data_IF_111692345853
#
_entry.id   IF_111692345853
#
_cell.length_a   1.000
_cell.length_b   1.000
_cell.length_c   1.000
_cell.angle_alpha   90.00
_cell.angle_beta   90.00
_cell.angle_gamma   90.00
#
_symmetry.space_group_name_H-M   'P 1'
#
loop_
_entity.id
_entity.type
_entity.pdbx_description
1 polymer ?
#
# COMPACT_ATOMS: atom_id res chain seq x y z
N UNK A 1 -21.22 -12.54 22.68
CA UNK A 1 -20.44 -12.19 22.47
C UNK A 1 -20.96 -12.32 20.88
N UNK A 2 -20.56 -11.74 19.74
CA UNK A 2 -21.31 -11.90 18.90
C UNK A 2 -20.28 -12.84 18.20
N UNK A 3 -20.48 -13.56 17.05
CA UNK A 3 -19.55 -14.68 16.91
C UNK A 3 -19.01 -14.01 15.57
N UNK A 4 -17.13 -14.38 15.50
CA UNK A 4 -16.42 -13.38 14.86
C UNK A 4 -16.03 -12.32 14.84
N UNK A 5 -16.45 -11.59 16.10
CA UNK A 5 -15.87 -10.34 16.68
C UNK A 5 -15.28 -10.29 17.87
N UNK A 6 -15.30 -11.33 18.86
CA UNK A 6 -14.34 -11.12 20.03
C UNK A 6 -13.13 -12.46 19.80
N UNK A 7 -12.18 -11.30 19.05
CA UNK A 7 -11.10 -11.49 18.90
C UNK A 7 -10.02 -11.78 20.50
N UNK A 8 -9.48 -12.57 20.84
CA UNK A 8 -8.57 -12.31 22.37
C UNK A 8 -7.83 -11.03 21.98
N UNK A 9 -7.79 -10.13 22.43
CA UNK A 9 -6.84 -8.78 22.44
C UNK A 9 -4.89 -9.37 23.06
N UNK A 10 -4.48 -8.86 22.71
CA UNK A 10 -2.92 -9.67 22.46
C UNK A 10 -2.20 -7.98 22.25
N UNK A 11 -1.33 -7.49 22.99
CA UNK A 11 -0.51 -6.36 22.44
C UNK A 11 0.45 -6.56 21.34
N UNK A 12 0.51 -5.72 20.22
CA UNK A 12 1.93 -5.96 19.57
C UNK A 12 3.35 -5.40 20.80
N UNK A 13 4.29 -6.41 20.76
CA UNK A 13 5.38 -5.32 21.36
C UNK A 13 6.16 -4.47 21.11
N UNK A 14 6.75 -3.33 21.69
CA UNK A 14 7.02 -2.07 21.32
C UNK A 14 8.31 -1.89 20.11
N UNK A 15 8.89 -3.13 20.38
CA UNK A 15 9.93 -3.40 18.88
C UNK A 15 9.52 -3.53 17.70
N UNK A 16 8.24 -4.40 17.66
CA UNK A 16 7.35 -4.81 16.64
C UNK A 16 6.75 -3.53 16.06
N UNK A 17 5.84 -2.73 17.05
CA UNK A 17 5.24 -1.18 16.72
C UNK A 17 5.91 -0.34 15.96
N UNK A 18 7.59 -0.65 16.96
CA UNK A 18 8.41 0.56 15.75
C UNK A 18 9.03 0.09 14.76
N UNK A 19 9.41 -1.27 14.81
CA UNK A 19 9.45 -1.44 13.27
C UNK A 19 8.67 -1.41 12.25
N UNK A 20 7.06 -1.83 12.36
CA UNK A 20 6.22 -1.74 11.66
C UNK A 20 5.98 -0.18 11.41
N UNK A 21 6.08 0.62 11.48
CA UNK A 21 6.48 2.07 11.84
C UNK A 21 7.14 2.60 11.01
N UNK A 22 8.54 2.03 11.20
CA UNK A 22 9.73 2.74 10.24
C UNK A 22 9.28 1.85 8.92
N UNK A 23 8.86 0.59 9.25
CA UNK A 23 8.83 0.37 7.17
C UNK A 23 7.70 1.04 6.53
N UNK A 24 6.75 0.97 7.37
CA UNK A 24 5.71 2.04 6.50
C UNK A 24 6.19 3.64 6.03
N UNK A 25 7.37 3.83 6.58
CA UNK A 25 8.49 5.40 6.38
C UNK A 25 7.57 6.25 7.25
N UNK A 26 6.82 6.36 8.24
CA UNK A 26 5.56 7.19 9.16
C UNK A 26 6.21 8.45 8.85
N UNK A 27 5.45 9.61 8.70
CA UNK A 27 6.09 10.80 8.78
C UNK A 27 5.32 11.81 9.33
N UNK A 28 5.04 12.89 9.72
CA UNK A 28 4.22 13.76 10.60
C UNK A 28 3.24 14.27 9.76
N UNK A 29 3.48 14.45 8.03
CA UNK A 29 2.36 14.89 7.10
C UNK A 29 1.60 13.15 7.03
N UNK A 30 1.91 12.06 7.80
CA UNK A 30 0.87 10.19 7.63
C UNK A 30 -0.30 11.02 8.13
N UNK A 31 -1.45 10.17 7.78
CA UNK A 31 -2.89 9.95 8.64
C UNK A 31 -3.02 8.08 8.52
N UNK A 32 -2.16 8.05 10.11
CA UNK A 32 -2.57 6.33 10.47
C UNK A 32 -3.75 5.83 10.87
N UNK A 33 -4.01 4.85 9.79
CA UNK A 33 -5.62 4.38 10.86
C UNK A 33 -5.01 2.64 11.09
N UNK A 34 -5.38 2.54 12.50
CA UNK A 34 -4.91 1.65 13.05
C UNK A 34 -6.19 0.61 13.10
N UNK A 35 -5.91 -0.40 12.49
CA UNK A 35 -7.45 -1.02 12.23
C UNK A 35 -7.54 -2.68 13.49
N UNK A 36 -8.61 -2.45 14.49
CA UNK A 36 -8.44 -3.09 15.90
C UNK A 36 -7.47 -2.36 16.64
N UNK A 37 -7.86 -1.12 17.10
CA UNK A 37 -6.69 -0.58 17.74
C UNK A 37 -6.44 -1.18 19.59
N UNK A 38 -7.44 -1.97 19.81
CA UNK A 38 -6.95 -2.17 20.81
C UNK A 38 -6.74 -1.43 21.99
N UNK A 39 -5.91 -1.57 22.80
CA UNK A 39 -5.69 -0.45 23.74
C UNK A 39 -5.20 1.11 23.29
N UNK A 40 -4.81 0.83 22.08
CA UNK A 40 -4.27 2.42 21.25
C UNK A 40 -3.03 2.46 21.05
N UNK A 41 -1.42 1.13 20.68
CA UNK A 41 -0.40 1.31 21.32
C UNK A 41 0.00 1.61 19.88
N UNK A 42 -0.54 1.27 18.88
CA UNK A 42 0.16 1.66 17.51
C UNK A 42 -0.09 2.72 17.32
N UNK A 43 -1.39 3.38 17.15
CA UNK A 43 -1.95 4.96 17.45
C UNK A 43 -1.01 5.43 17.94
N UNK A 44 -0.74 5.44 19.11
CA UNK A 44 -0.14 6.44 20.34
C UNK A 44 1.13 6.23 19.77
N UNK A 45 2.33 5.22 19.27
CA UNK A 45 2.89 5.02 18.82
C UNK A 45 3.73 6.23 17.82
N UNK A 46 2.42 6.25 16.44
CA UNK A 46 2.64 6.39 15.42
C UNK A 46 2.27 8.42 15.59
N UNK A 47 1.65 8.54 16.45
CA UNK A 47 1.38 10.18 17.13
C UNK A 47 2.82 10.52 17.44
N UNK A 48 3.34 9.69 18.62
CA UNK A 48 4.08 10.49 19.58
C UNK A 48 5.15 10.63 19.12
N UNK A 49 6.21 9.17 18.39
CA UNK A 49 7.11 8.83 18.19
C UNK A 49 7.40 9.46 16.47
N UNK A 50 6.32 9.50 15.69
CA UNK A 50 6.83 9.73 14.49
C UNK A 50 5.83 11.20 13.75
N UNK A 51 4.94 11.72 14.60
CA UNK A 51 4.49 13.25 14.84
C UNK A 51 3.16 12.76 13.46
N UNK A 52 2.66 11.33 13.15
CA UNK A 52 1.49 11.45 12.47
C UNK A 52 0.57 11.86 13.17
N UNK A 53 -0.61 12.28 11.97
CA UNK A 53 -2.13 11.84 12.42
C UNK A 53 -2.80 10.44 12.52
N UNK A 54 -3.31 10.33 13.65
CA UNK A 54 -3.41 8.88 14.23
C UNK A 54 -4.67 8.53 14.26
N UNK A 55 -5.35 7.46 13.77
CA UNK A 55 -7.45 7.27 14.34
C UNK A 55 -7.17 5.62 14.69
N UNK A 56 -7.18 5.17 15.65
CA UNK A 56 -7.45 3.91 15.95
C UNK A 56 -8.87 3.32 16.00
N UNK A 57 -9.18 2.22 15.48
CA UNK A 57 -10.49 1.94 15.07
C UNK A 57 -10.88 0.77 16.07
N UNK A 58 -11.57 0.77 16.73
CA UNK A 58 -11.87 -0.64 17.97
C UNK A 58 -13.05 -0.77 18.16
N UNK A 59 -13.52 -2.04 17.66
CA UNK A 59 -14.91 -2.40 18.04
C UNK A 59 -15.74 -2.54 19.92
N UNK A 60 -14.94 -2.69 20.08
CA UNK A 60 -15.29 -2.97 21.90
C UNK A 60 -15.22 -1.35 22.66
N UNK A 61 -16.00 -0.76 23.07
CA UNK A 61 -16.79 0.64 23.66
C UNK A 61 -15.32 1.10 25.08
N UNK A 62 -15.31 -0.45 25.51
CA UNK A 62 -14.88 -0.17 27.07
C UNK A 62 -13.06 -0.40 26.59
N UNK A 63 -12.74 -1.01 25.58
CA UNK A 63 -11.41 -0.97 25.28
C UNK A 63 -10.93 0.46 24.32
N UNK A 64 -11.66 1.19 23.48
CA UNK A 64 -12.26 2.40 22.92
C UNK A 64 -12.00 3.50 24.22
N UNK A 65 -12.58 3.55 24.89
CA UNK A 65 -12.48 4.44 26.15
C UNK A 65 -11.33 3.74 26.74
N UNK A 66 -10.51 3.06 26.99
CA UNK A 66 -9.13 2.77 27.85
C UNK A 66 -8.60 3.51 26.91
N UNK A 67 -8.11 3.09 25.24
CA UNK A 67 -7.18 3.17 24.63
C UNK A 67 -6.79 4.80 24.48
N UNK A 68 -8.24 5.43 24.91
CA UNK A 68 -8.10 7.19 24.86
C UNK A 68 -7.70 7.75 25.79
N UNK A 69 -7.90 7.00 27.26
CA UNK A 69 -7.38 7.38 28.27
C UNK A 69 -5.59 7.15 28.24
N UNK A 70 -5.06 5.92 27.42
CA UNK A 70 -3.61 6.20 26.81
C UNK A 70 -3.74 6.96 26.38
N UNK A 71 -4.11 7.28 24.99
CA UNK A 71 -3.63 8.42 24.43
C UNK A 71 -3.78 9.93 25.48
N UNK A 72 -4.49 10.09 26.40
CA UNK A 72 -4.78 11.26 26.89
C UNK A 72 -2.92 11.33 28.05
N UNK A 73 -3.04 10.34 28.53
CA UNK A 73 -1.71 9.70 29.56
C UNK A 73 -0.19 9.93 28.83
N UNK A 74 -0.45 9.71 27.60
CA UNK A 74 0.94 9.74 26.62
C UNK A 74 0.87 11.34 26.26
N UNK A 75 0.11 12.11 26.20
CA UNK A 75 0.29 13.49 25.86
C UNK A 75 -0.65 13.61 24.67
N UNK A 76 -0.95 12.96 23.99
CA UNK A 76 -1.35 12.99 22.42
C UNK A 76 -2.83 12.78 21.80
N UNK A 77 -3.72 12.71 22.76
CA UNK A 77 -5.19 12.79 22.69
C UNK A 77 -5.15 13.94 22.20
N UNK A 78 -6.52 13.88 21.07
CA UNK A 78 -6.61 14.65 20.03
C UNK A 78 -6.73 14.35 18.55
N UNK A 79 -7.18 15.19 17.32
CA UNK A 79 -7.06 15.26 16.16
C UNK A 79 -6.42 16.20 15.53
N UNK A 80 -5.36 15.75 14.45
CA UNK A 80 -4.42 16.34 13.51
C UNK A 80 -2.94 16.13 14.00
N UNK A 81 -1.80 16.21 13.58
CA UNK A 81 -0.46 15.82 13.27
C UNK A 81 0.21 15.58 15.06
N UNK A 82 0.85 14.62 15.04
CA UNK A 82 0.99 14.36 16.41
C UNK A 82 0.00 14.23 17.63
N UNK A 83 -0.96 13.16 17.00
CA UNK A 83 -2.52 13.29 17.39
C UNK A 83 -2.69 11.81 17.51
N UNK A 84 -3.49 11.26 18.59
CA UNK A 84 -4.06 10.13 18.37
C UNK A 84 -5.71 9.95 19.10
N UNK A 85 -6.48 9.38 18.14
CA UNK A 85 -7.88 9.50 19.12
C UNK A 85 -8.50 7.73 18.08
N UNK A 86 -8.95 6.96 19.36
CA UNK A 86 -9.63 6.17 19.22
C UNK A 86 -11.26 6.11 19.23
N UNK A 87 -11.76 5.45 17.81
CA UNK A 87 -12.85 5.73 17.79
C UNK A 87 -13.56 4.41 18.04
N UNK A 88 -14.74 3.91 18.51
CA UNK A 88 -15.59 2.86 18.75
C UNK A 88 -16.57 2.66 17.21
N UNK A 89 -15.43 1.76 16.49
CA UNK A 89 -16.11 1.68 15.22
C UNK A 89 -16.36 -0.03 14.80
N UNK A 90 -16.76 -0.57 14.04
CA UNK A 90 -16.50 -1.34 12.91
C UNK A 90 -15.42 -1.56 12.19
N UNK A 91 -14.48 -1.74 11.82
CA UNK A 91 -13.44 -1.75 10.91
C UNK A 91 -14.13 -2.18 9.02
N UNK A 92 -14.96 -2.88 9.26
CA UNK A 92 -15.52 -3.64 8.07
C UNK A 92 -16.68 -2.22 7.70
N UNK A 93 -16.89 -1.77 8.44
CA UNK A 93 -17.68 -0.30 8.12
C UNK A 93 -17.28 0.98 8.21
N UNK A 94 -15.43 1.28 8.42
CA UNK A 94 -15.39 2.63 8.63
C UNK A 94 -14.85 2.62 6.87
N UNK A 95 -15.10 3.74 6.49
CA UNK A 95 -14.31 4.41 5.66
C UNK A 95 -12.76 5.02 5.70
N UNK A 96 -11.85 3.88 5.45
CA UNK A 96 -10.03 4.01 5.73
C UNK A 96 -9.64 5.10 4.09
N UNK A 97 -10.68 5.29 3.19
CA UNK A 97 -10.10 5.84 2.13
C UNK A 97 -8.65 7.58 2.26
N UNK A 98 -9.16 7.84 3.36
CA UNK A 98 -8.35 8.66 3.54
C UNK A 98 -7.08 8.33 4.32
N UNK A 99 -6.67 7.50 4.78
CA UNK A 99 -5.41 7.19 5.28
C UNK A 99 -4.16 6.95 4.60
N UNK A 100 -3.06 7.08 5.19
CA UNK A 100 -1.69 6.95 4.08
C UNK A 100 -1.53 5.84 4.52
N UNK A 101 -1.37 5.57 5.57
CA UNK A 101 -0.97 4.16 6.04
C UNK A 101 -2.05 3.46 6.99
N UNK A 102 -2.05 2.47 6.97
CA UNK A 102 -2.61 1.38 7.37
C UNK A 102 -1.80 0.45 8.13
N UNK A 103 -2.23 0.25 9.75
CA UNK A 103 -1.43 -1.10 10.23
C UNK A 103 -2.68 -1.76 10.97
N UNK A 104 -2.53 -3.17 11.21
CA UNK A 104 -2.99 -4.30 11.46
C UNK A 104 -2.16 -5.42 12.51
N UNK A 105 -3.20 -5.56 13.59
CA UNK A 105 -2.92 -7.10 14.20
C UNK A 105 -4.16 -7.61 14.48
N UNK A 106 -4.66 -8.60 13.25
CA UNK A 106 -5.60 -8.99 12.56
C UNK A 106 -5.66 -10.50 12.02
N UNK A 107 -6.56 -10.95 13.12
CA UNK A 107 -6.49 -13.04 11.99
C UNK A 107 -6.56 -12.82 10.75
N UNK A 108 -5.84 -13.72 9.96
CA UNK A 108 -6.04 -13.80 8.45
C UNK A 108 -7.39 -13.94 7.97
N UNK A 109 -8.36 -14.62 8.33
CA UNK A 109 -10.01 -14.30 7.66
C UNK A 109 -9.81 -12.81 7.95
N UNK A 110 -9.43 -11.88 8.97
CA UNK A 110 -10.35 -10.43 8.81
C UNK A 110 -9.11 -9.61 7.90
N UNK A 111 -8.35 -10.52 8.08
CA UNK A 111 -7.34 -9.45 6.78
C UNK A 111 -7.76 -9.54 5.43
N UNK A 112 -8.30 -10.98 5.38
CA UNK A 112 -9.16 -11.30 4.16
C UNK A 112 -10.46 -10.41 3.73
N UNK A 113 -11.41 -10.29 4.77
CA UNK A 113 -12.42 -9.54 4.70
C UNK A 113 -11.59 -8.00 4.50
N UNK A 114 -11.06 -7.64 4.89
CA UNK A 114 -10.51 -5.86 4.57
C UNK A 114 -9.76 -6.02 3.14
N UNK A 115 -8.71 -6.98 2.82
CA UNK A 115 -8.15 -6.65 1.91
C UNK A 115 -8.57 -6.02 0.51
N UNK A 116 -10.08 -6.32 0.01
CA UNK A 116 -10.89 -5.57 -1.16
C UNK A 116 -11.07 -3.66 -0.83
N UNK A 117 -11.21 -3.66 0.23
CA UNK A 117 -10.92 -2.13 0.97
C UNK A 117 -9.91 -1.71 0.71
N UNK A 118 -9.06 -2.14 0.98
CA UNK A 118 -7.38 -1.42 1.00
C UNK A 118 -6.72 -1.85 -0.25
N UNK A 119 -7.10 -2.93 -1.43
CA UNK A 119 -6.69 -2.54 -2.82
C UNK A 119 -7.58 -1.37 -3.42
N UNK A 120 -7.98 -1.15 -2.74
CA UNK A 120 -8.97 0.00 -3.60
C UNK A 120 -8.68 1.52 -3.02
N UNK A 121 -7.70 1.51 -2.02
CA UNK A 121 -7.18 2.85 -1.74
C UNK A 121 -5.81 3.35 -2.43
N UNK A 122 -6.25 4.42 -2.40
CA UNK A 122 -4.83 5.40 -3.45
C UNK A 122 -3.76 4.30 -3.57
N UNK A 123 -3.21 4.28 -5.12
CA UNK A 123 -1.65 3.49 -4.79
C UNK A 123 -0.62 4.34 -4.22
N UNK A 124 0.14 4.07 -3.67
CA UNK A 124 0.68 3.86 -2.94
C UNK A 124 0.47 4.18 -1.00
N UNK A 125 -0.75 3.70 -0.97
CA UNK A 125 -1.22 3.82 0.88
C UNK A 125 -0.01 1.92 1.38
N UNK A 126 0.52 2.83 2.17
CA UNK A 126 1.31 1.81 2.80
C UNK A 126 0.29 0.70 4.10
N UNK A 127 0.81 -0.47 3.77
CA UNK A 127 0.09 -1.47 4.80
C UNK A 127 1.15 -2.04 5.65
N UNK A 128 1.08 -2.06 6.99
CA UNK A 128 1.45 -3.13 7.88
C UNK A 128 1.49 -3.79 8.99
N UNK A 129 1.54 -5.24 8.81
CA UNK A 129 0.65 -6.18 9.69
C UNK A 129 1.56 -7.10 10.67
N UNK A 130 1.37 -6.86 11.62
CA UNK A 130 2.29 -8.15 12.56
C UNK A 130 1.55 -9.49 12.66
N UNK A 131 2.71 -10.34 12.49
CA UNK A 131 2.36 -12.27 12.33
C UNK A 131 1.65 -12.02 10.96
N UNK A 132 0.33 -11.72 10.34
CA UNK A 132 -0.44 -12.14 9.74
C UNK A 132 -0.44 -11.53 8.26
N UNK A 133 -0.81 -12.31 7.20
CA UNK A 133 -0.57 -11.75 5.71
C UNK A 133 -1.52 -11.55 5.30
N UNK A 134 -1.54 -11.42 3.58
CA UNK A 134 -3.13 -11.33 3.15
C UNK A 134 -3.12 -12.05 1.99
N UNK A 135 -2.73 -13.61 2.78
CA UNK A 135 -2.64 -14.75 1.90
C UNK A 135 -1.89 -14.50 0.68
N UNK A 136 -2.49 -14.72 -0.64
CA UNK A 136 -2.12 -14.78 -2.07
C UNK A 136 -1.46 -13.56 -2.71
N UNK A 137 -1.61 -12.30 -1.92
CA UNK A 137 -0.89 -11.45 -2.03
C UNK A 137 0.05 -10.95 -1.52
N UNK A 138 1.22 -10.97 -1.74
CA UNK A 138 2.55 -11.73 -1.19
C UNK A 138 3.02 -9.63 -0.91
N UNK A 139 3.64 -10.07 0.82
CA UNK A 139 4.13 -8.55 1.06
C UNK A 139 5.41 -7.92 0.02
N UNK A 140 5.40 -7.01 -0.07
CA UNK A 140 6.50 -6.53 -0.93
C UNK A 140 7.91 -6.43 -0.29
N UNK A 141 7.61 -6.21 1.58
CA UNK A 141 8.93 -6.70 2.35
C UNK A 141 8.67 -7.37 3.72
N UNK A 142 8.90 -8.14 4.14
CA UNK A 142 8.94 -8.84 5.65
C UNK A 142 10.57 -8.62 6.32
N UNK A 143 10.19 -8.30 7.79
CA UNK A 143 10.77 -8.00 8.55
C UNK A 143 10.37 -9.13 10.12
N UNK A 144 11.70 -9.82 10.70
CA UNK A 144 11.59 -10.44 11.71
C UNK A 144 12.47 -10.03 13.32
N UNK A 145 11.41 -9.59 13.94
CA UNK A 145 12.00 -9.03 15.48
C UNK A 145 12.02 -10.11 16.58
N UNK A 146 12.46 -11.16 17.14
CA UNK A 146 12.25 -12.01 18.43
C UNK A 146 11.35 -12.65 17.93
N UNK A 147 11.60 -13.13 16.56
CA UNK A 147 10.50 -14.24 16.74
C UNK A 147 9.29 -13.68 15.93
N UNK A 148 9.24 -12.47 16.18
CA UNK A 148 7.71 -11.83 15.49
C UNK A 148 8.30 -11.72 13.95
N UNK A 149 6.73 -11.37 13.16
CA UNK A 149 6.91 -11.13 11.89
C UNK A 149 6.26 -9.82 11.91
N UNK A 150 6.76 -8.91 10.86
CA UNK A 150 6.14 -7.48 10.59
C UNK A 150 6.01 -7.92 8.92
N UNK A 151 5.08 -7.39 7.96
CA UNK A 151 4.85 -7.47 6.62
C UNK A 151 4.44 -6.30 6.37
N UNK A 152 4.80 -5.86 5.24
CA UNK A 152 4.38 -4.55 4.34
C UNK A 152 4.05 -4.80 3.08
N UNK A 153 3.23 -3.92 2.57
CA UNK A 153 2.63 -3.93 0.94
C UNK A 153 2.60 -2.49 1.15
N UNK A 154 2.55 -2.22 -0.28
CA UNK A 154 2.28 -0.77 -0.89
C UNK A 154 1.02 -1.29 -1.81
N UNK A 155 0.15 -0.52 -2.13
CA UNK A 155 -1.08 -0.47 -2.46
C UNK A 155 -0.78 0.01 -3.96
N UNK A 156 -0.82 -1.13 -5.02
CA UNK A 156 -0.43 -0.63 -6.56
C UNK A 156 -1.33 -0.30 -7.40
N UNK A 157 -1.21 0.55 -8.14
CA UNK A 157 -2.15 0.57 -9.05
C UNK A 157 -2.84 -0.13 -9.78
N UNK A 158 -3.88 0.35 -10.66
CA UNK A 158 -4.66 -0.46 -11.49
C UNK A 158 -4.03 -0.89 -12.96
N UNK A 159 -3.12 -1.29 -13.34
CA UNK A 159 -2.68 -1.32 -14.56
C UNK A 159 -3.41 -2.66 -15.67
N UNK A 160 -3.62 -3.04 -15.41
CA UNK A 160 -4.15 -4.42 -16.48
C UNK A 160 -5.12 -3.78 -17.32
N UNK A 161 -4.91 -4.50 -18.57
CA UNK A 161 -5.73 -3.92 -19.64
C UNK A 161 -4.74 -3.85 -20.74
N UNK A 162 -5.77 -2.65 -22.14
CA UNK A 162 -4.70 -2.43 -23.25
C UNK A 162 -4.74 -0.80 -23.07
N UNK A 163 -3.55 -0.16 -23.37
CA UNK A 163 -3.22 0.92 -23.24
C UNK A 163 -2.45 1.11 -24.64
N UNK A 164 -2.71 2.37 -25.07
CA UNK A 164 -2.07 3.11 -26.37
C UNK A 164 -0.98 4.02 -25.45
N UNK A 165 0.20 3.46 -26.11
CA UNK A 165 1.93 4.12 -25.25
C UNK A 165 2.27 4.83 -26.79
N UNK A 166 2.62 6.19 -26.04
CA UNK A 166 3.42 6.87 -26.89
C UNK A 166 4.71 7.09 -26.72
N UNK A 167 5.63 7.06 -27.66
CA UNK A 167 6.49 7.26 -27.41
C UNK A 167 7.55 8.07 -28.53
N UNK A 168 8.39 9.01 -28.72
CA UNK A 168 9.03 9.31 -29.76
C UNK A 168 8.18 9.77 -31.17
N UNK A 169 6.95 10.12 -30.94
CA UNK A 169 6.26 10.42 -32.04
C UNK A 169 5.74 9.16 -32.67
N UNK A 170 5.95 7.76 -31.94
CA UNK A 170 5.43 6.80 -31.79
C UNK A 170 4.55 6.24 -31.36
N UNK A 171 3.12 5.19 -32.05
CA UNK A 171 2.07 4.86 -31.21
C UNK A 171 1.68 3.70 -30.93
N UNK A 172 2.19 3.13 -29.81
CA UNK A 172 2.25 1.38 -29.77
C UNK A 172 0.94 0.94 -28.85
N UNK A 173 0.48 -0.10 -28.93
CA UNK A 173 0.04 -1.06 -28.15
C UNK A 173 0.50 -1.67 -27.02
N UNK A 174 0.46 -0.78 -25.82
CA UNK A 174 0.51 -1.74 -24.57
C UNK A 174 -0.33 -2.93 -23.68
N UNK A 175 -0.31 -3.78 -23.92
CA UNK A 175 -1.37 -4.58 -23.04
C UNK A 175 -0.95 -5.11 -22.04
N UNK A 176 -1.30 -4.74 -20.84
CA UNK A 176 -0.78 -5.44 -19.34
C UNK A 176 -1.45 -6.39 -18.50
N UNK A 177 -0.79 -7.29 -17.88
CA UNK A 177 -1.83 -8.29 -17.06
C UNK A 177 -1.19 -7.91 -15.61
N UNK A 178 -1.85 -7.67 -14.89
CA UNK A 178 -1.46 -7.68 -13.24
C UNK A 178 -2.75 -9.20 -12.32
N UNK A 179 -1.15 -9.26 -11.14
CA UNK A 179 -2.00 -10.17 -10.11
C UNK A 179 -1.24 -8.91 -9.11
N UNK A 180 -2.02 -8.36 -8.47
CA UNK A 180 -1.45 -7.34 -6.77
C UNK A 180 -0.76 -6.59 -7.87
N UNK A 181 0.80 -6.58 -7.26
CA UNK A 181 1.97 -5.82 -7.93
C UNK A 181 2.77 -6.08 -8.82
N UNK A 182 2.10 -7.75 -9.08
CA UNK A 182 3.02 -8.25 -9.84
C UNK A 182 2.53 -8.38 -11.71
N UNK A 183 3.21 -7.40 -12.47
CA UNK A 183 2.94 -7.09 -13.61
C UNK A 183 3.66 -7.91 -15.13
N UNK A 184 2.73 -8.24 -16.18
CA UNK A 184 3.54 -9.03 -17.05
C UNK A 184 2.88 -8.13 -18.37
N UNK A 185 3.29 -8.31 -19.80
CA UNK A 185 2.91 -8.01 -20.32
C UNK A 185 3.08 -7.85 -21.68
N UNK A 186 3.05 -7.08 -22.52
CA UNK A 186 3.66 -6.71 -24.55
C UNK A 186 3.17 -5.55 -24.77
N UNK A 187 4.01 -5.58 -25.51
CA UNK A 187 4.18 -3.95 -26.53
C UNK A 187 3.82 -4.72 -28.05
N UNK A 188 3.21 -4.19 -29.06
CA UNK A 188 3.15 -4.22 -30.02
C UNK A 188 2.57 -3.25 -31.37
N UNK A 189 3.19 -3.70 -32.51
CA UNK A 189 3.11 -2.43 -33.50
C UNK A 189 1.67 -3.63 -34.57
N UNK A 190 0.92 -3.43 -34.88
CA UNK A 190 0.55 -4.45 -35.61
C UNK A 190 0.18 -5.86 -35.32
N UNK A 191 0.77 -7.29 -35.64
CA UNK A 191 0.60 -8.33 -35.96
C UNK A 191 1.70 -8.57 -34.51
N UNK A 192 2.86 -7.64 -34.51
CA UNK A 192 4.42 -8.21 -33.59
C UNK A 192 4.37 -7.65 -33.15
N UNK A 193 4.19 -8.75 -31.71
CA UNK A 193 4.38 -8.16 -30.20
C UNK A 193 5.67 -8.63 -29.49
N UNK A 194 6.24 -7.48 -28.94
CA UNK A 194 7.23 -8.32 -27.88
C UNK A 194 6.70 -8.12 -26.36
N UNK A 195 7.25 -8.98 -25.99
CA UNK A 195 7.25 -9.51 -24.27
C UNK A 195 7.90 -8.23 -23.40
N UNK A 196 6.92 -7.76 -22.10
CA UNK A 196 8.12 -7.14 -21.33
C UNK A 196 9.10 -7.84 -20.57
N UNK A 197 10.15 -6.88 -19.95
CA UNK A 197 11.47 -7.03 -19.90
C UNK A 197 11.00 -6.78 -17.91
N UNK A 198 11.73 -7.22 -17.05
CA UNK A 198 12.29 -6.57 -15.97
C UNK A 198 10.78 -5.30 -15.27
N UNK A 199 9.81 -5.91 -15.35
CA UNK A 199 8.40 -5.23 -15.07
C UNK A 199 8.34 -5.00 -13.52
N UNK A 200 7.95 -3.78 -13.10
CA UNK A 200 8.23 -3.69 -11.59
C UNK A 200 7.12 -2.56 -11.46
N UNK A 201 5.92 -2.87 -10.35
CA UNK A 201 4.97 -1.89 -10.01
C UNK A 201 4.94 -2.16 -8.28
N UNK A 202 5.49 -0.42 -8.23
CA UNK A 202 5.75 -0.23 -7.02
C UNK A 202 4.40 1.18 -6.14
N UNK A 203 3.18 0.27 -5.74
CA UNK A 203 2.27 1.90 -5.27
C UNK A 203 2.24 2.22 -7.22
N UNK A 204 2.07 3.59 -7.08
CA UNK A 204 1.93 4.56 -8.42
C UNK A 204 2.96 4.01 -9.84
N UNK A 205 4.03 3.79 -9.17
CA UNK A 205 5.43 3.81 -9.76
C UNK A 205 5.44 2.58 -10.96
N UNK A 206 5.71 2.66 -12.09
CA UNK A 206 5.63 1.68 -12.77
C UNK A 206 7.14 1.68 -13.79
N UNK A 207 7.58 0.09 -14.25
CA UNK A 207 8.60 0.35 -14.99
C UNK A 207 8.56 -1.06 -15.70
N UNK A 208 9.02 -0.93 -16.56
CA UNK A 208 9.47 -1.86 -17.83
C UNK A 208 9.87 -1.91 -18.97
N UNK A 209 10.80 -3.22 -19.59
CA UNK A 209 11.49 -2.78 -20.40
C UNK A 209 10.89 -4.09 -21.85
N UNK A 210 11.21 -3.38 -23.13
CA UNK A 210 10.98 -4.52 -24.44
C UNK A 210 12.23 -4.02 -25.06
N UNK A 211 12.63 -5.48 -26.35
CA UNK A 211 13.13 -5.01 -27.03
C UNK A 211 12.78 -4.54 -28.27
N UNK A 212 12.78 -3.75 -29.45
CA UNK A 212 11.66 -3.16 -30.20
C UNK A 212 12.49 -4.45 -31.75
N UNK A 213 11.64 -4.21 -32.65
CA UNK A 213 11.94 -4.92 -33.77
C UNK A 213 13.66 -4.20 -34.87
N UNK A 214 13.78 -3.40 -34.34
CA UNK A 214 15.12 -3.29 -34.35
C UNK A 214 15.99 -3.41 -33.55
N UNK A 215 16.35 -4.19 -32.80
CA UNK A 215 16.54 -4.83 -31.52
C UNK A 215 17.16 -4.05 -30.50
N UNK A 216 16.73 -3.21 -30.77
CA UNK A 216 17.04 -1.78 -29.34
C UNK A 216 16.22 -2.27 -28.09
N UNK A 217 17.10 -2.04 -27.07
CA UNK A 217 16.36 -2.08 -25.65
C UNK A 217 15.56 -0.97 -25.58
N UNK A 218 14.78 -0.86 -25.06
CA UNK A 218 14.10 0.63 -24.40
C UNK A 218 13.34 0.04 -22.58
N UNK A 219 14.06 1.02 -21.51
CA UNK A 219 13.56 1.08 -20.16
C UNK A 219 12.70 2.08 -20.26
N UNK A 220 11.73 1.79 -19.48
CA UNK A 220 10.70 2.51 -19.48
C UNK A 220 10.38 2.68 -17.96
N UNK A 221 10.20 3.72 -17.12
CA UNK A 221 9.88 4.25 -15.82
C UNK A 221 9.05 5.29 -16.01
N UNK A 222 8.00 5.10 -15.03
CA UNK A 222 7.24 6.43 -15.05
C UNK A 222 6.04 6.20 -13.62
N UNK A 223 5.00 6.93 -13.91
CA UNK A 223 3.68 6.90 -13.20
C UNK A 223 2.24 6.76 -13.36
N UNK A 224 1.50 5.99 -12.66
CA UNK A 224 0.31 5.54 -13.20
C UNK A 224 -0.73 6.46 -12.02
N UNK A 225 -1.99 7.40 -13.02
CA UNK A 225 -2.92 7.60 -12.03
C UNK A 225 -4.14 7.97 -13.15
N UNK A 226 -4.94 7.06 -12.90
CA UNK A 226 -5.90 6.29 -13.32
C UNK A 226 -5.54 5.76 -14.30
N UNK A 227 -6.72 6.52 -15.48
CA UNK A 227 -6.27 5.88 -17.05
C UNK A 227 -5.16 6.29 -17.58
N UNK A 228 -4.48 7.28 -17.27
CA UNK A 228 -2.84 7.52 -17.72
C UNK A 228 -2.04 7.30 -17.25
N UNK A 229 -0.89 7.08 -17.57
CA UNK A 229 0.56 7.12 -17.33
C UNK A 229 1.52 7.79 -17.81
N UNK A 230 2.51 8.19 -17.47
CA UNK A 230 3.84 9.03 -17.78
C UNK A 230 4.67 9.03 -17.05
N UNK A 231 6.21 9.09 -18.04
CA UNK A 231 7.70 8.85 -17.71
C UNK A 231 8.39 9.44 -18.79
N UNK A 232 9.06 9.12 -18.44
CA UNK A 232 10.81 8.94 -19.20
C UNK A 232 11.50 7.93 -19.86
N UNK A 233 11.67 7.49 -20.85
CA UNK A 233 12.49 5.88 -21.22
C UNK A 233 13.95 6.37 -21.67
N UNK A 234 14.58 5.27 -22.22
CA UNK A 234 16.28 5.46 -22.49
C UNK A 234 16.68 4.03 -23.10
N UNK A 235 16.93 4.31 -24.31
CA UNK A 235 17.43 3.36 -24.86
C UNK A 235 19.38 2.93 -24.82
N UNK A 236 19.21 1.37 -25.47
CA UNK A 236 20.76 1.24 -24.81
C UNK A 236 21.77 1.77 -26.48
N UNK A 237 21.14 2.61 -26.86
CA UNK A 237 21.88 3.52 -28.07
C UNK A 237 22.12 4.94 -27.55
N UNK A 238 21.38 5.28 -26.34
CA UNK A 238 21.76 6.35 -25.65
C UNK A 238 20.50 7.76 -26.43
N UNK A 239 19.41 6.65 -27.06
CA UNK A 239 18.28 7.69 -27.13
C UNK A 239 17.46 8.22 -25.67
N UNK A 240 17.13 9.45 -25.05
CA UNK A 240 15.86 9.49 -24.31
C UNK A 240 15.01 9.93 -24.61
N UNK A 241 14.01 9.92 -23.91
CA UNK A 241 12.49 10.82 -24.30
C UNK A 241 11.86 10.85 -22.85
N UNK A 242 10.35 11.52 -23.21
CA UNK A 242 9.57 11.33 -22.39
C UNK A 242 8.41 10.24 -23.56
N UNK A 243 7.28 9.85 -22.14
CA UNK A 243 6.49 8.90 -22.72
C UNK A 243 4.95 8.81 -22.17
N UNK A 244 4.11 8.90 -22.86
CA UNK A 244 2.66 8.79 -22.14
C UNK A 244 1.94 7.55 -22.25
N UNK A 245 0.73 6.90 -21.54
CA UNK A 245 -0.09 5.99 -22.14
C UNK A 245 -1.58 6.23 -21.79
N UNK A 246 -2.45 5.79 -22.44
CA UNK A 246 -3.95 6.11 -22.03
C UNK A 246 -4.76 5.02 -22.39
N UNK A 247 -5.12 4.31 -21.17
CA UNK A 247 -6.11 3.37 -21.33
C UNK A 247 -7.09 3.49 -22.34
N UNK A 248 -7.05 2.25 -22.77
CA UNK A 248 -8.51 2.16 -24.02
C UNK A 248 -10.21 1.90 -23.89
#
# INVERSE_FOLDING_TARGET
GQAGKDVIWVPTPDEVVDRMLTMAQVTPQDFVMDLGAGDGKIAIAAAKKFGARAVGIEYNPEMAKHANANAAAAGVAGNGAGKATIRQADIFQTDIKEATVITLYLLPALNMKLRPQILAMRPGTRVVSHSFTMEDWEADEISSIDGRRAYFWMVPAQVMGNWTLEANNQRTDLALEQTFQKINGSVGIGPVHAGLRDTRLRGPFIQFSYVGQDRVRRDFTGRVDGAKMEGSFRDEKGGEGKWTAAKK
#
